data_IF_310129795352
#
_entry.id   IF_310129795352
#
_cell.length_a   1.000
_cell.length_b   1.000
_cell.length_c   1.000
_cell.angle_alpha   90.00
_cell.angle_beta   90.00
_cell.angle_gamma   90.00
#
_symmetry.space_group_name_H-M   'P 1'
#
loop_
_entity.id
_entity.type
_entity.pdbx_description
1 polymer ?
#
# COMPACT_ATOMS: atom_id res chain seq x y z
N UNK A 1 -6.01 4.11 28.26
CA UNK A 1 -5.42 3.25 28.78
C UNK A 1 -4.60 2.75 27.97
N UNK A 2 -3.24 2.25 28.23
CA UNK A 2 -2.07 2.17 27.89
C UNK A 2 -2.00 0.93 27.06
N UNK A 3 -1.57 0.21 25.98
CA UNK A 3 -1.94 -1.16 25.20
C UNK A 3 -0.59 -2.25 26.21
N UNK A 4 -0.71 -3.23 26.40
CA UNK A 4 0.15 -4.03 26.81
C UNK A 4 1.45 -3.96 26.07
N UNK A 5 2.20 -4.20 26.84
CA UNK A 5 4.02 -4.52 26.16
C UNK A 5 3.93 -5.76 25.15
N UNK A 6 4.23 -5.92 24.11
CA UNK A 6 4.28 -7.06 23.57
C UNK A 6 4.07 -7.24 21.78
N UNK A 7 3.93 -8.59 21.02
CA UNK A 7 4.15 -8.40 19.21
C UNK A 7 2.30 -8.82 19.32
N UNK A 8 2.26 -7.80 18.32
CA UNK A 8 0.41 -7.65 17.57
C UNK A 8 1.03 -7.86 16.57
N UNK A 9 0.28 -9.12 15.84
CA UNK A 9 0.60 -9.72 14.41
C UNK A 9 -0.95 -9.21 14.00
N UNK A 10 -0.84 -8.55 12.29
CA UNK A 10 -2.21 -8.47 12.07
C UNK A 10 -1.81 -9.02 10.44
N UNK A 11 -3.25 -9.70 10.10
CA UNK A 11 -3.34 -9.94 8.65
C UNK A 11 -4.31 -9.52 7.57
N UNK A 12 -4.86 -8.47 6.81
CA UNK A 12 -5.46 -7.94 6.52
C UNK A 12 -5.43 -8.14 4.57
N UNK A 13 -6.63 -8.48 4.14
CA UNK A 13 -6.84 -8.46 2.50
C UNK A 13 -8.01 -7.56 2.27
N UNK A 14 -7.61 -7.24 1.19
CA UNK A 14 -8.31 -6.16 0.37
C UNK A 14 -8.44 -6.88 -0.95
N UNK A 15 -9.55 -6.92 -1.47
CA UNK A 15 -9.89 -7.27 -2.87
C UNK A 15 -10.72 -6.28 -3.58
N UNK A 16 -10.26 -5.34 -4.59
CA UNK A 16 -10.69 -4.31 -5.76
C UNK A 16 -11.12 -5.35 -6.64
N UNK A 17 -12.16 -5.16 -7.46
CA UNK A 17 -12.47 -5.32 -8.73
C UNK A 17 -13.22 -4.37 -9.35
N UNK A 18 -12.78 -3.90 -10.35
CA UNK A 18 -13.12 -2.50 -10.98
C UNK A 18 -12.73 -2.35 -12.45
N UNK A 19 -13.93 -1.61 -13.12
CA UNK A 19 -14.12 -1.70 -14.80
C UNK A 19 -14.36 -0.31 -14.79
N UNK A 20 -13.54 0.48 -16.05
CA UNK A 20 -14.05 1.67 -16.87
C UNK A 20 -14.24 1.47 -18.26
N UNK A 21 -15.82 1.30 -18.27
CA UNK A 21 -17.10 1.42 -19.52
C UNK A 21 -17.17 2.95 -20.30
N UNK A 22 -16.50 2.57 -21.76
CA UNK A 22 -17.05 3.71 -22.56
C UNK A 22 -15.86 4.29 -23.13
N UNK A 23 -16.67 6.11 -23.15
CA UNK A 23 -15.03 6.70 -24.05
C UNK A 23 -14.44 7.49 -22.78
N UNK A 24 -14.33 7.14 -21.62
CA UNK A 24 -13.50 7.67 -20.35
C UNK A 24 -12.19 7.16 -21.35
N UNK A 25 -11.56 8.12 -21.02
CA UNK A 25 -10.10 8.19 -21.53
C UNK A 25 -9.54 8.11 -19.99
N UNK A 26 -8.20 7.35 -19.66
CA UNK A 26 -7.13 7.68 -18.45
C UNK A 26 -6.04 7.54 -18.73
N UNK A 27 -5.24 8.02 -18.10
CA UNK A 27 -3.34 8.30 -18.88
C UNK A 27 -2.92 6.71 -17.76
N UNK A 28 -2.48 5.72 -18.77
CA UNK A 28 -2.11 4.38 -18.07
C UNK A 28 -0.60 4.53 -18.87
N UNK A 29 0.53 4.27 -18.42
CA UNK A 29 1.90 4.53 -18.73
C UNK A 29 1.92 5.52 -20.03
N UNK A 30 1.78 6.41 -19.95
CA UNK A 30 1.79 7.76 -21.03
C UNK A 30 1.12 7.60 -22.42
N UNK A 31 -0.19 7.15 -21.96
CA UNK A 31 -0.96 6.86 -22.89
C UNK A 31 -2.66 6.85 -23.07
N UNK A 32 -2.81 6.92 -23.72
CA UNK A 32 -4.57 7.25 -23.24
C UNK A 32 -5.47 5.81 -23.29
N UNK A 33 -5.58 5.70 -22.09
CA UNK A 33 -6.78 3.94 -22.02
C UNK A 33 -8.15 4.43 -22.26
N UNK A 34 -8.51 3.04 -22.69
CA UNK A 34 -10.72 3.44 -22.77
C UNK A 34 -10.49 1.95 -22.71
N UNK A 35 -11.66 1.28 -21.67
CA UNK A 35 -11.69 0.26 -21.54
C UNK A 35 -10.98 -0.61 -20.55
N UNK A 36 -10.74 0.03 -19.27
CA UNK A 36 -10.28 -0.51 -18.20
C UNK A 36 -10.73 -1.73 -17.56
N UNK A 37 -10.13 -3.20 -17.43
CA UNK A 37 -10.69 -3.76 -16.55
C UNK A 37 -9.66 -4.48 -15.63
N UNK A 38 -9.81 -4.01 -14.09
CA UNK A 38 -8.69 -4.24 -12.89
C UNK A 38 -9.10 -5.08 -12.05
N UNK A 39 -8.75 -6.23 -11.25
CA UNK A 39 -9.02 -6.64 -10.43
C UNK A 39 -7.56 -7.35 -9.53
N UNK A 40 -7.58 -6.16 -8.33
CA UNK A 40 -6.32 -6.64 -7.52
C UNK A 40 -6.88 -6.69 -5.91
N UNK A 41 -5.80 -7.83 -5.38
CA UNK A 41 -5.84 -8.29 -3.80
C UNK A 41 -4.59 -7.66 -3.67
N UNK A 42 -4.73 -6.92 -2.20
CA UNK A 42 -3.68 -7.07 -1.63
C UNK A 42 -4.03 -7.52 0.05
N UNK A 43 -2.54 -8.35 0.03
CA UNK A 43 -2.78 -9.33 1.50
C UNK A 43 -1.55 -9.08 2.08
N UNK A 44 -1.65 -7.86 3.47
CA UNK A 44 -0.92 -7.21 4.18
C UNK A 44 -0.64 -8.05 5.50
N UNK A 45 0.70 -8.60 5.80
CA UNK A 45 1.14 -9.23 7.36
C UNK A 45 1.84 -7.92 7.80
N UNK A 46 1.45 -7.15 9.06
CA UNK A 46 1.65 -6.63 10.08
C UNK A 46 1.79 -7.11 11.34
N UNK A 47 3.15 -6.38 11.30
CA UNK A 47 4.12 -6.89 12.80
C UNK A 47 4.45 -5.55 13.28
N UNK A 48 3.53 -5.77 14.66
CA UNK A 48 3.97 -4.51 15.67
C UNK A 48 4.43 -5.04 16.98
N UNK A 49 5.66 -4.24 17.16
CA UNK A 49 6.13 -4.02 18.84
C UNK A 49 5.56 -3.01 19.47
N UNK A 50 4.65 -3.43 20.61
CA UNK A 50 4.68 -2.10 21.76
C UNK A 50 5.57 -2.68 22.60
N UNK A 51 6.11 -1.65 23.19
CA UNK A 51 7.47 -1.30 24.11
C UNK A 51 7.33 -1.44 25.23
N UNK A 52 7.75 -1.86 26.05
CA UNK A 52 7.63 -1.69 27.75
C UNK A 52 8.03 -0.05 27.97
N UNK A 53 7.12 0.81 28.07
CA UNK A 53 7.48 2.47 28.72
C UNK A 53 7.12 2.77 30.18
N UNK A 54 6.61 1.64 30.68
CA UNK A 54 6.09 1.42 32.43
C UNK A 54 5.33 2.71 32.23
N UNK A 55 5.24 2.97 34.16
CA UNK A 55 4.14 4.39 34.67
C UNK A 55 4.76 5.58 33.85
N UNK A 56 3.59 5.65 32.70
CA UNK A 56 3.66 7.63 32.26
C UNK A 56 2.78 7.24 31.40
N UNK A 57 3.16 9.04 30.61
CA UNK A 57 1.31 8.72 29.50
C UNK A 57 1.65 8.66 28.09
N UNK A 58 3.35 8.03 28.02
CA UNK A 58 4.04 7.61 26.98
C UNK A 58 3.64 6.90 26.32
N UNK A 59 3.83 5.75 25.55
CA UNK A 59 3.36 5.09 24.43
C UNK A 59 4.73 4.84 23.44
N UNK A 60 5.22 3.58 22.97
CA UNK A 60 5.71 3.63 21.81
C UNK A 60 5.65 1.84 21.00
N UNK A 61 5.35 2.22 20.10
CA UNK A 61 5.42 1.04 19.11
C UNK A 61 6.23 1.39 17.76
N UNK A 62 6.48 0.18 17.10
CA UNK A 62 7.28 -0.45 16.01
C UNK A 62 7.06 -1.32 15.02
N UNK A 63 6.79 -0.87 13.68
CA UNK A 63 5.89 -1.84 13.06
C UNK A 63 6.13 -1.88 11.65
N UNK A 64 6.58 -3.09 10.94
CA UNK A 64 6.37 -3.35 10.06
C UNK A 64 5.96 -4.17 9.20
N UNK A 65 4.98 -3.47 7.96
CA UNK A 65 4.44 -4.25 7.06
C UNK A 65 4.60 -4.88 6.09
N UNK A 66 4.30 -5.82 5.44
CA UNK A 66 4.54 -6.95 4.34
C UNK A 66 3.63 -7.42 3.94
N UNK A 67 3.69 -6.34 2.49
CA UNK A 67 2.43 -6.38 1.80
C UNK A 67 2.80 -7.27 -0.02
N UNK A 68 1.72 -8.47 0.14
CA UNK A 68 1.78 -9.23 -1.24
C UNK A 68 0.62 -8.83 -1.98
N UNK A 69 0.64 -8.33 -3.19
CA UNK A 69 -0.56 -8.21 -3.90
C UNK A 69 -0.22 -9.00 -5.19
N UNK A 70 -1.28 -9.32 -5.78
CA UNK A 70 -1.76 -10.10 -7.10
C UNK A 70 -2.65 -8.73 -7.92
N UNK A 71 -2.63 -8.96 -9.17
CA UNK A 71 -2.97 -7.91 -9.65
C UNK A 71 -3.04 -8.19 -11.21
N UNK A 72 -4.21 -8.69 -11.44
CA UNK A 72 -5.06 -8.33 -13.08
C UNK A 72 -5.66 -7.47 -13.77
N UNK A 73 -4.90 -7.12 -15.21
CA UNK A 73 -5.07 -5.60 -15.17
C UNK A 73 -5.12 -5.79 -17.00
N UNK A 74 -6.55 -5.85 -17.53
CA UNK A 74 -6.62 -5.32 -19.18
C UNK A 74 -6.72 -4.23 -19.26
N UNK A 75 -5.99 -3.64 -20.26
CA UNK A 75 -6.29 -1.88 -20.75
C UNK A 75 -6.47 -2.22 -22.10
N UNK A 76 -6.96 -1.13 -22.86
CA UNK A 76 -6.67 -1.10 -24.39
C UNK A 76 -6.54 0.44 -25.00
N UNK A 77 -5.14 0.29 -25.11
CA UNK A 77 -4.45 1.60 -25.31
C UNK A 77 -4.24 2.43 -26.86
N UNK A 78 -4.52 3.19 -27.02
CA UNK A 78 -5.24 4.05 -28.11
C UNK A 78 -3.68 4.58 -28.27
N UNK A 79 -2.57 4.52 -29.38
CA UNK A 79 -1.27 5.11 -29.75
C UNK A 79 -1.62 6.53 -30.83
N UNK A 80 -0.74 7.63 -30.67
CA UNK A 80 -0.70 8.67 -31.29
C UNK A 80 -1.28 8.89 -33.08
N UNK A 81 -1.43 7.27 -33.32
CA UNK A 81 -1.82 7.25 -34.55
C UNK A 81 -3.00 6.51 -34.85
N UNK A 82 -3.98 6.28 -34.09
CA UNK A 82 -5.71 6.31 -33.37
C UNK A 82 -4.83 4.21 -33.54
N UNK A 83 -4.00 3.84 -33.25
CA UNK A 83 -4.41 2.19 -33.28
C UNK A 83 -3.93 2.03 -31.78
N UNK A 84 -5.30 0.94 -31.56
CA UNK A 84 -5.53 0.66 -30.39
C UNK A 84 -5.31 -0.70 -30.48
N UNK A 85 -4.44 -1.27 -29.37
CA UNK A 85 -3.75 -2.43 -28.84
C UNK A 85 -4.00 -2.93 -27.46
N UNK A 86 -4.86 -4.17 -27.54
CA UNK A 86 -4.75 -4.30 -26.00
C UNK A 86 -2.93 -4.64 -25.17
N UNK A 87 -3.85 -4.44 -24.20
CA UNK A 87 -2.43 -4.87 -23.12
C UNK A 87 -2.98 -5.42 -21.75
N UNK A 88 -2.24 -6.32 -21.15
CA UNK A 88 -3.05 -7.27 -20.44
C UNK A 88 -1.13 -7.48 -19.54
N UNK A 89 -1.79 -7.49 -18.28
CA UNK A 89 -0.43 -7.42 -17.32
C UNK A 89 -0.82 -8.25 -15.38
N UNK A 90 -0.83 -9.56 -15.69
CA UNK A 90 -1.42 -10.34 -14.21
C UNK A 90 -0.06 -11.00 -13.41
N UNK A 91 0.08 -10.86 -12.51
CA UNK A 91 1.13 -11.78 -11.87
C UNK A 91 0.66 -11.52 -9.51
N UNK A 92 1.62 -12.09 -9.05
CA UNK A 92 1.54 -11.85 -7.94
C UNK A 92 2.94 -11.81 -7.17
N UNK A 93 3.20 -10.43 -6.55
CA UNK A 93 4.51 -9.74 -6.25
C UNK A 93 4.88 -9.37 -4.53
N UNK A 94 5.48 -9.22 -4.51
CA UNK A 94 5.65 -8.04 -3.41
C UNK A 94 5.56 -6.66 -3.25
N UNK A 95 4.59 -5.83 -2.40
CA UNK A 95 4.26 -4.60 -2.77
C UNK A 95 5.93 -4.15 -2.07
N UNK A 96 5.50 -2.40 -1.70
CA UNK A 96 6.87 -1.94 -0.87
C UNK A 96 6.54 -2.08 0.42
N UNK A 97 7.23 -2.61 1.50
CA UNK A 97 7.69 -2.73 2.48
C UNK A 97 6.92 -1.66 3.57
N UNK A 98 6.46 -1.41 4.30
CA UNK A 98 5.84 -0.12 5.33
C UNK A 98 6.65 -0.39 6.68
N UNK A 99 7.41 0.20 6.72
CA UNK A 99 8.31 0.50 7.96
C UNK A 99 7.75 1.72 9.06
N UNK A 100 7.16 1.30 10.51
CA UNK A 100 6.89 2.90 11.07
C UNK A 100 8.28 2.36 12.37
N UNK A 101 9.54 3.15 12.48
CA UNK A 101 10.34 2.62 13.41
C UNK A 101 9.81 3.41 14.46
N UNK A 102 9.39 4.14 14.72
CA UNK A 102 8.21 4.68 16.01
C UNK A 102 7.26 5.37 15.94
N UNK A 103 6.05 5.07 16.42
CA UNK A 103 5.04 5.17 16.39
C UNK A 103 4.88 5.55 17.78
N UNK A 104 4.81 7.03 18.11
CA UNK A 104 4.86 7.71 20.16
C UNK A 104 3.30 8.31 20.21
N UNK A 105 2.62 7.65 21.40
CA UNK A 105 1.41 7.67 21.92
C UNK A 105 1.11 8.61 23.32
N UNK A 106 0.82 9.89 23.16
CA UNK A 106 0.54 10.43 24.31
C UNK A 106 -0.80 10.48 25.30
N UNK A 107 -0.95 10.33 26.32
CA UNK A 107 -2.64 9.97 27.40
C UNK A 107 -2.74 11.15 27.62
N UNK A 108 -3.80 11.99 27.18
CA UNK A 108 -3.98 13.10 28.53
C UNK A 108 -4.72 12.87 29.45
N UNK A 109 -5.74 11.31 28.98
CA UNK A 109 -6.30 10.75 30.46
C UNK A 109 -6.96 9.53 29.64
N UNK A 110 -8.06 9.12 29.98
CA UNK A 110 -8.15 7.65 30.00
C UNK A 110 -8.74 7.42 28.47
N UNK A 111 -9.26 8.91 27.69
CA UNK A 111 -10.46 8.65 26.34
C UNK A 111 -9.28 9.34 25.25
N UNK A 112 -8.76 10.69 26.25
CA UNK A 112 -8.19 11.56 25.15
C UNK A 112 -6.43 11.26 24.97
N UNK A 113 -5.85 11.55 23.69
CA UNK A 113 -4.60 10.61 22.70
C UNK A 113 -4.45 11.28 21.70
N UNK A 114 -2.89 11.75 21.99
CA UNK A 114 -1.80 12.15 20.63
C UNK A 114 -1.78 11.16 20.60
N UNK A 115 -1.56 10.77 19.57
CA UNK A 115 -0.57 10.11 18.27
C UNK A 115 0.63 10.42 16.97
N UNK A 116 1.53 10.24 17.28
CA UNK A 116 2.66 10.70 16.37
C UNK A 116 3.13 9.35 15.64
N UNK A 117 3.68 9.24 14.32
CA UNK A 117 4.07 8.25 13.46
C UNK A 117 5.19 8.73 12.57
N UNK A 118 5.64 7.76 11.91
CA UNK A 118 6.66 8.26 10.47
C UNK A 118 6.47 6.47 9.95
N UNK A 119 5.06 6.60 9.62
CA UNK A 119 5.28 5.21 8.45
C UNK A 119 6.21 5.74 7.33
N UNK A 120 6.95 4.62 6.38
CA UNK A 120 7.94 4.74 5.74
C UNK A 120 7.86 3.93 4.65
N UNK A 121 7.18 4.05 3.33
CA UNK A 121 7.40 2.71 2.42
C UNK A 121 9.16 2.94 1.76
N UNK A 122 9.61 1.85 1.81
CA UNK A 122 10.64 1.54 1.28
C UNK A 122 11.03 0.76 0.02
N UNK A 123 11.54 0.94 -1.30
CA UNK A 123 11.50 0.63 -2.16
C UNK A 123 11.90 -1.01 -2.39
N UNK A 124 11.39 -1.53 -1.99
CA UNK A 124 11.66 -3.08 -1.88
C UNK A 124 10.92 -4.07 -2.60
N UNK A 125 9.58 -3.11 -2.62
CA UNK A 125 8.26 -4.27 -4.25
C UNK A 125 9.17 -4.77 -5.37
N UNK A 126 8.36 -5.09 -6.29
CA UNK A 126 8.46 -5.32 -7.21
C UNK A 126 8.30 -4.19 -8.16
N UNK A 127 9.40 -3.84 -8.94
CA UNK A 127 9.19 -2.82 -10.27
C UNK A 127 9.79 -2.86 -11.53
N UNK A 128 8.75 -2.58 -12.26
CA UNK A 128 9.49 -2.71 -13.59
C UNK A 128 8.69 -1.45 -14.86
N UNK A 129 9.49 -0.79 -15.30
CA UNK A 129 8.94 0.34 -16.22
C UNK A 129 7.77 -0.34 -17.54
N UNK A 130 7.89 -1.49 -17.59
CA UNK A 130 7.17 -1.94 -18.70
C UNK A 130 5.83 -3.07 -18.56
N UNK A 131 5.72 -2.65 -17.07
CA UNK A 131 4.31 -3.42 -16.56
C UNK A 131 3.80 -2.10 -16.45
N UNK A 132 2.24 -2.72 -16.64
CA UNK A 132 1.09 -1.75 -16.51
C UNK A 132 0.87 -1.82 -14.91
N UNK A 133 0.91 -2.63 -14.23
CA UNK A 133 0.72 -2.32 -12.75
C UNK A 133 2.02 -3.03 -11.61
N UNK A 134 3.04 -1.88 -11.65
CA UNK A 134 3.44 -2.23 -10.41
C UNK A 134 2.90 -2.35 -8.64
N UNK A 135 3.55 -3.16 -7.85
CA UNK A 135 3.22 -3.06 -6.98
C UNK A 135 4.43 -2.23 -5.85
N UNK A 136 5.47 -2.11 -6.10
CA UNK A 136 6.75 -1.00 -5.75
C UNK A 136 6.52 -0.08 -6.54
N UNK A 137 7.03 1.13 -5.91
CA UNK A 137 7.03 2.74 -6.45
C UNK A 137 8.60 2.79 -6.91
N UNK A 138 9.80 2.25 -6.62
CA UNK A 138 10.92 2.24 -6.63
C UNK A 138 11.04 3.36 -6.05
N UNK A 139 10.76 4.31 -4.70
CA UNK A 139 11.44 5.20 -3.97
C UNK A 139 11.09 5.29 -3.00
N UNK A 140 11.64 6.04 -1.83
CA UNK A 140 11.23 6.07 -0.15
C UNK A 140 9.87 7.37 -0.47
N UNK A 141 8.46 6.78 0.23
CA UNK A 141 7.56 7.78 0.44
C UNK A 141 7.68 7.95 2.31
N UNK A 142 7.56 8.96 2.33
CA UNK A 142 7.59 9.51 4.24
C UNK A 142 6.14 9.63 4.43
N UNK A 143 5.33 9.63 5.33
CA UNK A 143 4.15 9.89 5.81
C UNK A 143 4.18 10.31 7.22
N UNK A 144 4.13 12.16 7.07
CA UNK A 144 4.36 12.42 8.80
C UNK A 144 2.94 12.75 9.38
#
# INVERSE_FOLDING_TARGET
ITPAPGWVMSLTNIWYDGDLRGNAQVPIVGALCTGLDMKVSYTMANFTRVWDTGKGSWNYASAIGVPVQYTDVTASITGPRGRTLGREDTGTQFADMLVTPIAAGYHFDEVNHLSLSLPIYVPTGAYNDNRLANPGQNNYTFMP
#
